data_IF_806157423125
#
_entry.id   IF_806157423125
#
_cell.length_a   1.000
_cell.length_b   1.000
_cell.length_c   1.000
_cell.angle_alpha   90.00
_cell.angle_beta   90.00
_cell.angle_gamma   90.00
#
_symmetry.space_group_name_H-M   'P 1'
#
loop_
_entity.id
_entity.type
_entity.pdbx_description
1 polymer ?
#
# COMPACT_ATOMS: atom_id res chain seq x y z
N UNK A 1 -28.47 20.42 -19.05
CA UNK A 1 -27.23 20.76 -17.92
C UNK A 1 -26.89 19.35 -17.28
N UNK A 2 -26.19 18.41 -17.82
CA UNK A 2 -25.95 17.33 -17.49
C UNK A 2 -24.91 17.31 -16.04
N UNK A 3 -25.20 17.39 -15.10
CA UNK A 3 -23.88 16.87 -14.12
C UNK A 3 -23.30 15.86 -14.45
N UNK A 4 -22.48 16.31 -15.21
CA UNK A 4 -20.80 14.77 -15.18
C UNK A 4 -20.66 14.17 -13.54
N UNK A 5 -21.30 13.41 -13.32
CA UNK A 5 -20.89 12.63 -12.29
C UNK A 5 -19.49 12.38 -12.69
N UNK A 6 -18.38 13.07 -11.83
CA UNK A 6 -16.74 12.75 -12.13
C UNK A 6 -16.79 11.33 -11.71
N UNK A 7 -16.44 10.29 -12.30
CA UNK A 7 -15.96 9.02 -11.85
C UNK A 7 -15.44 9.16 -10.60
N UNK A 8 -16.12 8.64 -9.39
CA UNK A 8 -15.27 8.85 -8.29
C UNK A 8 -14.37 7.29 -8.10
N UNK A 9 -13.10 7.61 -7.45
CA UNK A 9 -12.33 7.24 -7.20
C UNK A 9 -12.77 6.24 -6.11
N UNK A 10 -11.88 4.81 -5.77
CA UNK A 10 -12.63 3.44 -5.38
C UNK A 10 -11.13 3.06 -4.65
N UNK A 11 -11.96 2.80 -3.25
CA UNK A 11 -10.65 2.20 -2.43
C UNK A 11 -10.26 0.59 -2.84
N UNK A 12 -9.46 -0.38 -3.24
CA UNK A 12 -9.07 -1.13 -3.20
C UNK A 12 -8.04 -1.55 -1.92
N UNK A 13 -8.10 -3.04 -1.54
CA UNK A 13 -7.01 -4.03 -0.56
C UNK A 13 -6.76 -4.92 -1.48
N UNK A 14 -5.35 -5.02 -0.86
CA UNK A 14 -4.59 -6.11 -1.52
C UNK A 14 -3.71 -7.06 -0.29
N UNK A 15 -3.92 -7.69 0.07
CA UNK A 15 -3.11 -8.80 1.25
C UNK A 15 -1.71 -9.47 0.61
N UNK A 16 -1.18 -9.29 0.95
CA UNK A 16 0.79 -9.52 -0.05
C UNK A 16 1.23 -10.25 1.77
N UNK A 17 1.99 -11.17 1.65
CA UNK A 17 2.09 -11.89 2.59
C UNK A 17 4.26 -11.73 2.43
N UNK A 18 4.76 -11.62 3.44
CA UNK A 18 6.10 -11.97 3.59
C UNK A 18 6.50 -13.13 4.62
N UNK A 19 6.83 -14.17 3.79
CA UNK A 19 7.59 -15.44 3.98
C UNK A 19 8.83 -15.66 4.22
N UNK A 20 9.32 -16.17 5.82
CA UNK A 20 10.74 -16.61 5.85
C UNK A 20 10.90 -17.98 6.22
N UNK A 21 11.56 -18.69 6.09
CA UNK A 21 12.22 -19.87 6.52
C UNK A 21 12.85 -19.72 7.81
N UNK A 22 12.46 -20.33 8.44
CA UNK A 22 13.07 -20.56 9.71
C UNK A 22 13.47 -22.29 10.19
N UNK A 23 14.59 -22.49 10.20
CA UNK A 23 15.31 -24.09 10.48
C UNK A 23 15.17 -24.53 11.80
N UNK A 24 14.37 -25.36 12.02
CA UNK A 24 13.60 -26.53 13.15
C UNK A 24 14.52 -27.77 13.07
N UNK A 25 14.40 -27.96 14.46
CA UNK A 25 14.84 -29.67 14.76
C UNK A 25 13.83 -30.25 13.76
N UNK A 26 14.19 -30.98 12.53
CA UNK A 26 12.96 -31.67 12.04
C UNK A 26 12.68 -31.24 10.76
N UNK A 27 12.77 -30.20 10.16
CA UNK A 27 13.16 -29.56 9.03
C UNK A 27 13.04 -28.18 8.60
N UNK A 28 12.61 -27.14 7.66
CA UNK A 28 12.57 -25.96 7.62
C UNK A 28 10.77 -25.85 7.93
N UNK A 29 11.01 -25.05 8.52
CA UNK A 29 9.20 -24.17 8.66
C UNK A 29 8.90 -22.96 7.92
N UNK A 30 8.17 -22.48 7.15
CA UNK A 30 7.74 -21.24 6.90
C UNK A 30 7.23 -20.25 7.02
N UNK A 31 6.85 -19.43 8.27
CA UNK A 31 6.70 -18.46 8.70
C UNK A 31 6.21 -17.07 7.77
N UNK A 32 4.69 -17.05 7.33
CA UNK A 32 4.30 -16.06 6.62
C UNK A 32 3.56 -15.07 7.31
N UNK A 33 4.05 -13.55 7.47
CA UNK A 33 3.13 -12.42 8.13
C UNK A 33 2.25 -11.36 6.62
N UNK A 34 1.34 -11.47 7.12
CA UNK A 34 0.45 -10.28 6.47
C UNK A 34 0.77 -9.24 5.87
N UNK A 35 0.67 -8.51 4.80
CA UNK A 35 1.57 -7.10 4.68
C UNK A 35 -0.02 -6.67 3.76
N UNK A 36 -1.33 -5.73 4.58
CA UNK A 36 -2.02 -5.16 4.13
C UNK A 36 -1.42 -4.31 3.20
N UNK A 37 -2.15 -3.84 1.78
CA UNK A 37 -1.70 -3.06 1.07
C UNK A 37 -2.88 -2.22 0.48
N UNK A 38 -3.05 -0.71 0.75
CA UNK A 38 -4.09 0.03 0.48
C UNK A 38 -3.70 0.95 -1.15
N UNK A 39 -5.17 0.50 -2.36
CA UNK A 39 -4.50 1.27 -3.51
C UNK A 39 -5.96 2.36 -3.28
N UNK A 40 -5.68 3.58 -3.79
CA UNK A 40 -6.67 4.39 -4.37
C UNK A 40 -6.54 4.20 -5.90
N UNK A 41 -7.74 4.14 -6.52
CA UNK A 41 -8.19 3.58 -7.99
C UNK A 41 -8.60 4.69 -8.28
N UNK A 42 -8.39 5.31 -9.60
CA UNK A 42 -8.98 6.70 -10.01
C UNK A 42 -9.10 6.42 -11.43
N UNK A 43 -10.49 6.22 -11.81
CA UNK A 43 -10.73 6.15 -13.77
C UNK A 43 -9.31 7.27 -14.25
N UNK A 44 -8.47 6.90 -15.71
CA UNK A 44 -7.85 6.78 -16.59
C UNK A 44 -6.48 7.53 -15.26
N UNK A 45 -6.61 7.25 -14.42
CA UNK A 45 -5.08 7.16 -13.49
C UNK A 45 -4.31 6.04 -13.32
N UNK A 46 -3.37 5.93 -13.13
CA UNK A 46 -2.35 4.68 -12.41
C UNK A 46 -3.37 4.49 -10.90
N UNK A 47 -3.50 2.96 -10.58
CA UNK A 47 -3.37 2.96 -9.22
C UNK A 47 -2.12 3.31 -7.97
N UNK A 48 -2.58 3.64 -7.18
CA UNK A 48 -1.36 4.85 -6.24
C UNK A 48 -1.48 4.03 -4.60
N UNK A 49 -0.53 3.37 -4.55
CA UNK A 49 -0.71 2.59 -2.91
C UNK A 49 -0.65 3.58 -2.32
N UNK A 50 -1.98 3.75 -1.09
CA UNK A 50 -1.82 5.18 -0.38
C UNK A 50 -1.67 4.36 1.50
N UNK A 51 -1.24 2.96 1.96
CA UNK A 51 -1.16 2.74 2.72
C UNK A 51 -0.63 3.00 3.96
N UNK A 52 0.30 3.92 3.38
CA UNK A 52 1.55 5.22 4.39
C UNK A 52 0.58 6.22 4.87
N UNK A 53 -0.50 6.78 4.20
CA UNK A 53 -1.13 7.96 4.23
C UNK A 53 -2.96 7.38 5.19
N UNK A 54 -2.84 6.28 5.32
CA UNK A 54 -4.23 5.63 6.21
C UNK A 54 -3.66 5.07 7.58
N UNK A 55 -4.75 5.33 8.43
CA UNK A 55 -4.02 4.61 9.63
C UNK A 55 -5.09 3.86 10.24
N UNK A 56 -4.76 2.40 10.88
CA UNK A 56 -6.09 1.51 11.51
C UNK A 56 -6.57 2.45 12.74
N UNK A 57 -7.98 2.20 13.23
CA UNK A 57 -8.50 2.47 14.10
C UNK A 57 -7.26 1.44 15.41
N UNK A 58 -7.70 2.06 16.84
CA UNK A 58 -7.27 1.45 17.23
C UNK A 58 -7.87 0.07 18.01
N UNK A 59 -9.32 0.51 18.31
CA UNK A 59 -10.31 -0.59 18.81
C UNK A 59 -11.03 -1.34 17.90
N UNK A 60 -10.92 -1.17 16.82
CA UNK A 60 -11.69 -1.90 15.54
C UNK A 60 -10.37 -2.68 14.72
N UNK A 61 -9.78 -2.06 14.34
CA UNK A 61 -8.43 -2.48 13.42
C UNK A 61 -9.05 -1.99 12.12
N UNK A 62 -9.67 -1.42 11.92
CA UNK A 62 -10.78 -0.58 10.68
C UNK A 62 -9.43 0.19 10.23
N UNK A 63 -9.64 0.46 8.81
CA UNK A 63 -8.86 1.30 7.98
C UNK A 63 -9.69 2.84 8.23
N UNK A 64 -8.81 3.41 9.01
CA UNK A 64 -9.71 5.31 9.08
C UNK A 64 -8.94 6.02 7.26
N UNK A 65 -9.83 6.38 6.72
CA UNK A 65 -9.47 6.72 5.14
C UNK A 65 -9.47 8.33 5.04
N UNK A 66 -8.79 9.06 5.28
CA UNK A 66 -9.14 10.26 5.29
C UNK A 66 -9.60 11.10 4.51
N UNK A 67 -10.26 12.32 3.83
CA UNK A 67 -10.09 13.16 2.49
C UNK A 67 -8.35 13.67 2.23
N UNK A 68 -7.49 13.52 3.31
CA UNK A 68 -6.43 14.02 2.62
C UNK A 68 -5.51 12.64 1.84
N UNK A 69 -5.78 11.64 2.23
CA UNK A 69 -5.26 10.20 1.86
C UNK A 69 -5.59 9.90 0.40
N UNK A 70 -6.74 10.86 0.05
CA UNK A 70 -8.04 10.31 -1.04
C UNK A 70 -7.16 11.80 -2.15
N UNK A 71 -6.62 12.95 -1.38
CA UNK A 71 -5.96 14.09 -2.61
C UNK A 71 -4.88 13.99 -2.64
N UNK A 72 -3.99 13.73 -1.54
CA UNK A 72 -2.34 13.29 -1.73
C UNK A 72 -1.86 12.24 -2.63
N UNK A 73 -0.69 12.31 -3.40
CA UNK A 73 0.47 11.73 -3.18
C UNK A 73 1.35 11.23 -2.56
N UNK A 74 1.49 9.98 -1.94
CA UNK A 74 2.90 9.61 -1.36
C UNK A 74 3.81 10.27 -1.96
N UNK A 75 4.79 10.96 -0.93
CA UNK A 75 6.09 11.26 -1.39
C UNK A 75 6.86 10.28 -2.66
N UNK A 76 6.59 10.18 -3.67
CA UNK A 76 7.85 9.68 -4.24
C UNK A 76 8.84 9.99 -5.05
N UNK A 77 9.72 9.42 -5.75
CA UNK A 77 10.75 9.65 -6.83
C UNK A 77 10.20 8.93 -8.24
N UNK A 78 10.40 9.91 -9.02
CA UNK A 78 10.47 9.32 -10.68
C UNK A 78 11.11 8.11 -10.83
N UNK A 79 10.69 7.64 -11.33
CA UNK A 79 11.81 6.39 -11.71
C UNK A 79 12.83 6.70 -12.49
N UNK A 80 12.54 7.85 -13.31
CA UNK A 80 14.47 8.07 -14.49
C UNK A 80 15.04 8.88 -13.01
N UNK A 81 15.01 9.42 -12.60
CA UNK A 81 15.41 9.85 -11.18
C UNK A 81 15.61 9.35 -10.03
N UNK A 82 15.44 8.01 -9.52
CA UNK A 82 16.14 7.15 -9.35
C UNK A 82 17.31 6.96 -9.69
N UNK A 83 18.64 7.61 -9.38
CA UNK A 83 19.88 7.10 -8.47
C UNK A 83 20.04 5.80 -8.21
N UNK A 84 20.97 4.92 -9.28
CA UNK A 84 21.02 3.71 -8.44
C UNK A 84 22.32 3.99 -7.08
N UNK A 85 21.39 3.85 -5.61
CA UNK A 85 21.95 4.46 -4.79
C UNK A 85 22.17 2.54 -3.88
N UNK A 86 23.44 2.67 -3.88
CA UNK A 86 23.99 1.70 -2.98
C UNK A 86 23.28 1.41 -1.83
N UNK A 87 22.69 -0.72 -1.82
CA UNK A 87 22.70 -0.51 -0.22
C UNK A 87 23.77 -0.26 0.42
N UNK A 88 23.01 0.68 1.66
CA UNK A 88 23.60 0.57 3.13
C UNK A 88 22.99 -0.78 3.52
N UNK A 89 23.98 -2.27 3.58
CA UNK A 89 23.65 -3.12 4.69
C UNK A 89 24.12 -2.09 5.80
N UNK A 90 23.36 -2.93 7.18
CA UNK A 90 23.43 -2.55 8.72
C UNK A 90 22.67 -3.35 8.91
#
# INVERSE_FOLDING_TARGET
MTSETRPKCRIAELEQFKCTPVAEPGGTRVYCTPIPRIFRICPNRPAVEITTLVSTDPLTGEWIITSDAMNTLPRATAWRDMSASSSKAE
#
